data_IF_929788881422
#
_entry.id   IF_929788881422
#
_cell.length_a   1.000
_cell.length_b   1.000
_cell.length_c   1.000
_cell.angle_alpha   90.00
_cell.angle_beta   90.00
_cell.angle_gamma   90.00
#
_symmetry.space_group_name_H-M   'P 1'
#
loop_
_entity.id
_entity.type
_entity.pdbx_description
1 polymer ?
#
# COMPACT_ATOMS: atom_id res chain seq x y z
N UNK A 1 -19.97 38.52 32.51
CA UNK A 1 -20.55 37.37 32.12
C UNK A 1 -19.58 37.50 31.22
N UNK A 2 -18.51 36.20 31.50
CA UNK A 2 -18.59 35.00 31.41
C UNK A 2 -18.13 34.59 30.09
N UNK A 3 -17.27 34.23 29.53
CA UNK A 3 -16.74 32.91 28.37
C UNK A 3 -17.91 31.57 29.10
N UNK A 4 -18.51 31.07 27.76
CA UNK A 4 -18.80 29.98 27.73
C UNK A 4 -18.13 29.30 26.35
N UNK A 5 -17.01 28.84 26.45
CA UNK A 5 -17.31 28.19 25.20
C UNK A 5 -17.85 26.73 25.25
N UNK A 6 -18.10 26.09 24.57
CA UNK A 6 -19.11 25.02 24.50
C UNK A 6 -18.33 24.01 23.13
N UNK A 7 -17.61 23.37 23.48
CA UNK A 7 -16.89 21.84 23.27
C UNK A 7 -17.99 21.10 22.60
N UNK A 8 -17.32 20.87 21.39
CA UNK A 8 -16.59 20.00 20.69
C UNK A 8 -17.37 18.37 20.63
N UNK A 9 -18.15 18.46 20.19
CA UNK A 9 -19.08 17.31 19.61
C UNK A 9 -18.34 16.98 18.25
N UNK A 10 -16.83 17.16 18.57
CA UNK A 10 -16.26 16.42 16.88
C UNK A 10 -16.59 15.00 17.00
N UNK A 11 -18.08 15.17 16.54
CA UNK A 11 -18.73 13.76 15.68
C UNK A 11 -17.41 12.91 15.36
N UNK A 12 -17.50 11.43 15.80
CA UNK A 12 -16.75 10.51 15.38
C UNK A 12 -16.97 10.18 14.64
N UNK A 13 -16.22 10.79 13.28
CA UNK A 13 -15.70 10.36 12.13
C UNK A 13 -15.55 9.25 11.96
N UNK A 14 -15.58 7.92 12.08
CA UNK A 14 -15.35 6.49 11.95
C UNK A 14 -14.16 6.93 11.11
N UNK A 15 -12.88 7.02 11.11
CA UNK A 15 -11.88 7.30 10.42
C UNK A 15 -12.03 5.57 9.09
N UNK A 16 -12.78 5.83 8.09
CA UNK A 16 -13.30 4.58 7.55
C UNK A 16 -12.20 3.91 7.63
N UNK A 17 -11.33 4.01 6.81
CA UNK A 17 -9.89 3.15 7.21
C UNK A 17 -8.89 3.93 7.65
N UNK A 18 -8.16 3.49 8.58
CA UNK A 18 -6.92 4.30 9.14
C UNK A 18 -5.81 3.74 9.34
N UNK A 19 -6.28 2.47 8.79
CA UNK A 19 -4.77 1.30 8.60
C UNK A 19 -4.67 0.86 7.16
N UNK A 20 -3.83 1.09 6.50
CA UNK A 20 -3.24 0.41 5.05
C UNK A 20 -2.22 -0.60 5.43
N UNK A 21 -2.63 -2.10 4.85
CA UNK A 21 -2.20 -3.13 4.83
C UNK A 21 -1.63 -3.57 3.46
N UNK A 22 -0.19 -3.77 3.17
CA UNK A 22 0.53 -3.99 2.01
C UNK A 22 0.65 -5.74 2.10
N UNK A 23 0.13 -6.36 1.21
CA UNK A 23 0.01 -7.69 1.26
C UNK A 23 1.08 -8.49 -0.17
N UNK A 24 2.56 -8.53 0.49
CA UNK A 24 3.27 -9.54 -0.73
C UNK A 24 2.56 -10.63 -1.55
N UNK A 25 2.31 -10.52 -2.13
CA UNK A 25 1.74 -11.61 -3.50
C UNK A 25 2.99 -12.33 -4.30
N UNK A 26 3.72 -11.16 -4.87
CA UNK A 26 5.47 -11.83 -5.17
C UNK A 26 6.51 -10.80 -4.97
N UNK A 27 7.49 -11.39 -4.42
CA UNK A 27 8.77 -10.91 -4.33
C UNK A 27 10.07 -11.58 -4.24
N UNK A 28 10.72 -11.30 -5.04
CA UNK A 28 12.33 -11.88 -5.13
C UNK A 28 13.02 -11.26 -3.86
N UNK A 29 12.69 -9.96 -3.57
CA UNK A 29 13.74 -9.32 -2.29
C UNK A 29 13.37 -9.28 -1.14
N UNK A 30 12.32 -9.78 -0.84
CA UNK A 30 11.45 -9.61 0.32
C UNK A 30 11.69 -11.46 0.83
N UNK A 31 11.89 -12.22 2.62
CA UNK A 31 11.74 -13.29 2.88
C UNK A 31 10.45 -13.96 3.13
N UNK A 32 10.06 -15.10 3.13
CA UNK A 32 8.44 -15.75 3.14
C UNK A 32 8.42 -14.91 4.32
N UNK A 33 9.11 -15.24 5.05
CA UNK A 33 8.26 -14.62 6.51
C UNK A 33 7.74 -12.96 6.51
N UNK A 34 8.31 -12.14 5.52
CA UNK A 34 7.81 -10.98 5.88
C UNK A 34 6.48 -10.58 4.82
N UNK A 35 5.39 -11.30 5.26
CA UNK A 35 4.18 -11.23 4.05
C UNK A 35 3.41 -9.63 4.14
N UNK A 36 3.26 -9.18 5.19
CA UNK A 36 2.61 -7.61 5.51
C UNK A 36 3.10 -6.74 5.94
N UNK A 37 2.89 -5.38 5.50
CA UNK A 37 3.20 -4.34 5.77
C UNK A 37 2.14 -3.20 6.49
N UNK A 38 2.29 -2.75 7.60
CA UNK A 38 1.46 -2.36 8.03
C UNK A 38 1.82 -0.94 8.45
N UNK A 39 0.83 0.24 7.71
CA UNK A 39 1.36 1.50 7.33
C UNK A 39 0.09 2.21 8.20
N UNK A 40 -0.03 3.22 9.07
CA UNK A 40 -0.79 4.03 10.03
C UNK A 40 -1.18 5.13 9.40
N UNK A 41 -2.00 5.88 8.67
CA UNK A 41 -2.43 6.89 8.11
C UNK A 41 -2.33 8.13 9.10
N UNK A 42 -2.17 7.74 10.99
CA UNK A 42 -2.22 8.86 10.97
C UNK A 42 -0.88 9.13 11.63
N UNK A 43 0.16 8.89 11.40
CA UNK A 43 1.40 8.70 11.70
C UNK A 43 2.30 9.24 9.97
N UNK A 44 1.57 9.75 9.46
CA UNK A 44 2.14 10.86 8.45
C UNK A 44 2.75 9.72 6.87
N UNK A 45 2.20 8.27 6.92
CA UNK A 45 2.88 7.74 5.43
C UNK A 45 3.65 6.72 6.24
N UNK A 46 4.05 5.94 5.03
CA UNK A 46 5.13 5.04 5.13
C UNK A 46 5.95 5.40 3.03
N UNK A 47 7.61 5.48 3.63
CA UNK A 47 8.37 5.60 2.04
C UNK A 47 8.59 4.38 1.76
N UNK A 48 9.00 4.04 0.49
CA UNK A 48 9.32 2.80 0.09
C UNK A 48 10.75 2.93 -1.01
N UNK A 49 11.34 2.28 -0.11
CA UNK A 49 13.03 2.09 -1.12
C UNK A 49 13.85 0.79 -0.58
N UNK A 50 15.23 1.24 -1.34
CA UNK A 50 16.22 -0.07 -1.22
C UNK A 50 17.25 0.09 0.25
N UNK A 51 17.24 1.38 0.36
CA UNK A 51 18.47 1.73 1.29
C UNK A 51 17.48 2.05 2.21
N UNK A 52 18.45 1.40 3.64
CA UNK A 52 18.07 1.69 4.94
C UNK A 52 17.71 2.83 5.39
N UNK A 53 17.35 3.37 5.98
CA UNK A 53 16.88 4.95 6.86
C UNK A 53 16.41 4.95 8.27
N UNK A 54 16.68 6.59 8.31
CA UNK A 54 16.48 6.54 10.01
C UNK A 54 14.90 6.58 10.28
N UNK A 55 14.31 7.08 9.33
CA UNK A 55 12.83 7.04 9.68
C UNK A 55 12.05 5.87 9.02
N UNK A 56 10.73 5.55 9.38
CA UNK A 56 10.30 4.18 9.14
C UNK A 56 10.12 4.29 7.19
N UNK A 57 10.27 3.06 7.12
CA UNK A 57 10.52 2.62 5.70
C UNK A 57 9.89 1.62 5.20
N UNK A 58 9.26 1.39 4.19
CA UNK A 58 9.60 -0.36 3.41
C UNK A 58 10.54 -0.60 2.40
N UNK A 59 11.50 -1.26 3.38
CA UNK A 59 12.92 -1.60 2.91
C UNK A 59 12.79 -2.69 1.64
N UNK A 60 13.06 -2.42 0.48
CA UNK A 60 13.20 -3.47 -0.64
C UNK A 60 14.26 -3.90 -1.29
N UNK A 61 15.62 -4.58 -0.84
CA UNK A 61 16.59 -4.81 -1.39
C UNK A 61 16.92 -5.15 -2.64
N UNK A 62 16.27 -4.51 -3.45
CA UNK A 62 16.55 -4.92 -5.19
C UNK A 62 17.06 -4.12 -5.52
N UNK A 63 17.80 -4.31 -6.62
CA UNK A 63 18.44 -3.51 -7.79
C UNK A 63 17.59 -2.56 -8.31
N UNK A 64 16.40 -3.45 -8.63
CA UNK A 64 15.02 -2.41 -9.44
C UNK A 64 15.04 -1.49 -8.32
N UNK A 65 14.81 -1.62 -7.33
CA UNK A 65 13.98 -0.14 -6.66
C UNK A 65 15.32 0.63 -6.39
N UNK A 66 14.63 2.06 -6.46
CA UNK A 66 15.70 3.00 -6.47
C UNK A 66 15.93 3.35 -4.93
N UNK A 67 16.79 4.20 -4.40
CA UNK A 67 16.81 4.24 -2.89
C UNK A 67 15.28 5.10 -2.80
N UNK A 68 15.20 5.92 -3.04
CA UNK A 68 13.60 6.34 -2.68
C UNK A 68 12.37 6.20 -4.33
N UNK A 69 12.03 5.62 -3.66
CA UNK A 69 11.56 4.72 -4.53
C UNK A 69 9.65 5.47 -4.98
N UNK A 70 9.30 5.31 -3.74
CA UNK A 70 8.15 5.76 -3.96
C UNK A 70 7.25 6.19 -2.65
N UNK A 71 6.73 7.15 -2.14
CA UNK A 71 6.25 7.37 -1.14
C UNK A 71 4.51 7.01 -0.94
N UNK A 72 4.20 6.41 0.15
CA UNK A 72 2.76 6.64 0.47
C UNK A 72 2.20 7.00 1.64
N UNK A 73 1.27 8.16 1.28
CA UNK A 73 0.65 8.51 2.65
C UNK A 73 -0.68 9.43 2.56
N UNK A 74 -1.20 9.15 3.59
CA UNK A 74 -2.62 9.86 3.82
C UNK A 74 -2.87 11.00 3.82
N UNK A 75 -3.65 11.41 2.35
CA UNK A 75 -3.89 13.05 1.44
C UNK A 75 -4.36 13.89 2.98
N UNK A 76 -5.55 12.82 3.50
CA UNK A 76 -6.95 13.85 4.38
C UNK A 76 -6.59 13.20 5.42
N UNK A 77 -6.92 14.18 6.50
CA UNK A 77 -7.09 14.15 7.70
C UNK A 77 -8.76 13.20 8.64
N UNK A 78 -9.77 13.65 7.68
CA UNK A 78 -11.03 13.14 7.68
C UNK A 78 -11.74 13.29 6.67
N UNK A 79 -12.21 12.00 5.53
CA UNK A 79 -11.44 10.52 5.61
C UNK A 79 -10.47 10.69 5.44
N UNK A 80 -9.45 9.47 5.87
CA UNK A 80 -7.89 8.72 5.42
C UNK A 80 -8.30 8.60 4.42
N UNK A 81 -7.49 9.22 3.24
CA UNK A 81 -7.55 8.30 1.64
C UNK A 81 -5.61 8.54 2.02
N UNK A 82 -5.29 7.22 1.45
CA UNK A 82 -4.15 6.85 1.02
C UNK A 82 -3.85 7.00 -0.48
N UNK A 83 -2.74 7.20 -0.79
CA UNK A 83 -2.18 8.00 -2.54
C UNK A 83 -1.04 7.44 -2.10
N UNK A 84 -0.24 6.74 -3.34
CA UNK A 84 1.07 7.08 -3.58
C UNK A 84 1.51 7.71 -4.37
N UNK A 85 3.09 7.89 -4.47
CA UNK A 85 3.45 8.96 -5.16
C UNK A 85 4.83 8.16 -5.56
N UNK A 86 4.87 8.33 -7.06
CA UNK A 86 6.80 7.91 -7.81
C UNK A 86 7.41 9.15 -7.05
N UNK A 87 8.35 8.46 -6.70
CA UNK A 87 9.51 10.02 -6.25
C UNK A 87 10.91 9.86 -7.55
N UNK A 88 10.11 9.49 -8.44
CA UNK A 88 11.34 9.65 -9.68
C UNK A 88 12.29 8.05 -9.92
N UNK A 89 11.58 6.87 -9.42
CA UNK A 89 11.84 5.94 -9.67
C UNK A 89 12.50 5.33 -10.57
N UNK A 90 13.58 4.73 -11.39
CA UNK A 90 14.29 4.36 -12.44
C UNK A 90 13.24 3.67 -13.20
N UNK A 91 12.93 2.33 -12.35
CA UNK A 91 12.70 1.58 -12.78
C UNK A 91 10.62 1.73 -12.75
N UNK A 92 10.23 2.44 -12.65
CA UNK A 92 9.03 2.82 -12.43
C UNK A 92 8.28 2.16 -11.49
N UNK A 93 6.87 3.15 -10.78
CA UNK A 93 5.58 2.46 -9.54
C UNK A 93 4.50 2.20 -11.29
N UNK A 94 3.80 0.69 -10.72
CA UNK A 94 2.97 0.43 -11.64
C UNK A 94 1.88 -0.03 -10.44
N UNK A 95 0.30 0.53 -10.90
CA UNK A 95 -0.51 0.34 -10.15
C UNK A 95 -1.70 -0.73 -11.33
N UNK A 96 -2.45 -1.40 -10.69
CA UNK A 96 -3.40 -2.39 -11.53
C UNK A 96 -4.36 -1.96 -10.43
N UNK A 97 -5.74 -1.32 -11.06
CA UNK A 97 -6.80 -0.81 -10.32
C UNK A 97 -7.87 -2.16 -9.50
N UNK A 98 -8.10 -2.85 -8.63
CA UNK A 98 -8.65 -3.97 -8.71
C UNK A 98 -9.98 -3.75 -7.42
N UNK A 99 -10.82 -4.12 -7.55
CA UNK A 99 -12.24 -4.18 -6.57
C UNK A 99 -11.81 -5.63 -5.81
N UNK A 100 -11.43 -6.79 -6.34
CA UNK A 100 -11.58 -7.65 -5.54
C UNK A 100 -10.08 -8.75 -5.04
N UNK A 101 -9.99 -9.36 -4.39
CA UNK A 101 -8.60 -10.24 -3.73
C UNK A 101 -8.23 -10.77 -4.90
N UNK A 102 -6.78 -10.77 -5.09
CA UNK A 102 -6.23 -11.25 -6.36
C UNK A 102 -4.94 -12.31 -5.74
N UNK A 103 -5.04 -13.43 -5.83
CA UNK A 103 -4.27 -14.77 -5.43
C UNK A 103 -3.14 -14.77 -6.55
N UNK A 104 -2.08 -15.01 -5.67
CA UNK A 104 -0.53 -15.57 -6.42
C UNK A 104 -0.61 -16.06 -7.62
N UNK A 105 -1.86 -16.85 -7.96
CA UNK A 105 -1.62 -17.79 -9.09
C UNK A 105 -2.54 -16.90 -10.21
N UNK A 106 -3.17 -16.03 -9.67
CA UNK A 106 -4.06 -14.91 -10.94
C UNK A 106 -3.26 -13.89 -10.81
N UNK A 107 -1.97 -13.19 -10.31
CA UNK A 107 -0.79 -12.29 -10.44
C UNK A 107 -0.24 -13.05 -11.51
N UNK A 108 0.13 -13.77 -11.49
CA UNK A 108 0.95 -14.61 -12.55
C UNK A 108 0.23 -14.97 -13.85
N UNK A 109 -1.22 -14.95 -13.98
CA UNK A 109 -2.01 -15.14 -15.23
C UNK A 109 -2.37 -13.76 -15.60
N UNK A 110 -1.52 -12.35 -14.49
CA UNK A 110 -2.54 -10.96 -15.56
C UNK A 110 -1.12 -10.67 -16.71
N UNK A 111 -1.96 -10.17 -17.80
CA UNK A 111 -1.04 -9.05 -18.83
C UNK A 111 -0.02 -7.66 -17.94
N UNK A 112 0.75 -7.87 -18.32
CA UNK A 112 2.01 -6.44 -17.95
C UNK A 112 1.26 -5.45 -18.05
N UNK A 113 0.16 -5.47 -19.42
CA UNK A 113 -0.51 -4.37 -19.86
C UNK A 113 -1.75 -3.81 -19.07
N UNK A 114 -1.82 -4.81 -17.95
CA UNK A 114 -3.13 -4.14 -16.70
C UNK A 114 -2.42 -3.30 -15.73
N UNK A 115 -1.37 -3.56 -15.83
CA UNK A 115 -0.23 -1.84 -14.70
C UNK A 115 -0.17 -0.74 -15.33
N UNK A 116 -0.81 -0.14 -14.84
CA UNK A 116 -0.55 1.66 -15.24
C UNK A 116 0.87 1.78 -14.81
N UNK A 117 1.75 2.95 -15.15
CA UNK A 117 2.75 3.17 -14.87
C UNK A 117 2.56 4.60 -14.49
N UNK A 118 2.50 4.96 -13.06
CA UNK A 118 2.54 6.45 -12.57
C UNK A 118 2.96 7.40 -12.83
N UNK A 119 4.32 7.34 -13.47
CA UNK A 119 5.66 8.30 -14.06
C UNK A 119 6.21 8.27 -15.14
N UNK A 120 6.94 8.73 -15.43
CA UNK A 120 8.30 8.55 -16.92
C UNK A 120 9.37 8.03 -15.73
N UNK A 121 10.73 7.31 -16.37
CA UNK A 121 11.63 6.74 -15.64
C UNK A 121 12.20 8.29 -15.04
N UNK A 122 12.85 8.31 -13.77
CA UNK A 122 13.15 9.62 -12.87
C UNK A 122 12.31 10.95 -13.03
N UNK A 123 11.17 10.20 -13.27
CA UNK A 123 10.46 11.87 -13.08
C UNK A 123 9.13 11.63 -11.98
N UNK A 124 8.84 12.61 -10.93
CA UNK A 124 8.03 11.94 -9.73
C UNK A 124 6.82 12.09 -10.77
N UNK A 125 5.48 11.16 -10.25
CA UNK A 125 4.36 11.28 -10.46
C UNK A 125 3.29 12.26 -9.67
N UNK A 126 2.42 12.44 -10.11
CA UNK A 126 0.96 12.81 -9.44
C UNK A 126 0.64 12.07 -8.10
N UNK A 127 0.45 12.40 -6.90
CA UNK A 127 -0.46 11.61 -6.56
C UNK A 127 -1.75 10.47 -6.31
N UNK A 128 -1.36 9.15 -7.07
CA UNK A 128 -2.50 8.16 -7.01
C UNK A 128 -3.13 7.84 -5.99
N UNK A 129 -4.32 7.78 -5.79
CA UNK A 129 -5.38 7.13 -4.94
C UNK A 129 -5.35 5.84 -4.94
N UNK A 130 -5.15 5.27 -3.71
CA UNK A 130 -5.17 4.11 -3.77
C UNK A 130 -6.63 3.35 -3.16
N UNK A 131 -7.42 2.69 -4.00
CA UNK A 131 -8.35 1.89 -3.33
C UNK A 131 -8.49 0.33 -2.80
N UNK A 132 -8.88 -0.12 -2.24
CA UNK A 132 -8.58 -1.51 -1.33
C UNK A 132 -9.06 -2.75 -2.56
N UNK A 133 -8.37 -3.61 -2.44
CA UNK A 133 -7.29 -4.48 -3.53
C UNK A 133 -6.73 -4.30 -4.65
N UNK A 134 -6.41 -3.10 -4.57
CA UNK A 134 -5.66 -2.72 -5.44
C UNK A 134 -4.15 -3.00 -5.68
N UNK A 135 -3.22 -3.57 -6.72
CA UNK A 135 -2.43 -4.16 -6.79
C UNK A 135 -0.84 -3.27 -7.15
N UNK A 136 -0.39 -2.99 -6.20
CA UNK A 136 1.06 -1.81 -6.26
C UNK A 136 2.54 -2.75 -6.84
N UNK A 137 2.74 -2.43 -7.99
CA UNK A 137 3.95 -3.07 -8.44
C UNK A 137 5.16 -2.07 -8.28
N UNK A 138 5.98 -2.65 -7.90
CA UNK A 138 7.56 -1.98 -7.44
C UNK A 138 8.53 -2.06 -8.22
N UNK A 139 8.90 -1.65 -9.11
CA UNK A 139 10.34 -1.76 -10.49
C UNK A 139 9.65 -2.49 -11.57
N UNK A 140 10.08 -3.24 -12.62
CA UNK A 140 9.34 -4.28 -13.44
C UNK A 140 8.86 -5.46 -13.15
N UNK A 141 9.67 -6.25 -12.34
CA UNK A 141 9.27 -7.75 -12.06
C UNK A 141 9.56 -7.93 -10.79
N UNK A 142 9.97 -7.01 -9.64
CA UNK A 142 10.47 -6.93 -8.41
C UNK A 142 9.79 -7.37 -7.36
N UNK A 143 8.38 -6.74 -7.26
CA UNK A 143 7.78 -6.89 -6.04
C UNK A 143 6.49 -6.78 -6.23
N UNK A 144 4.93 -7.23 -5.82
CA UNK A 144 3.86 -7.05 -6.06
C UNK A 144 3.47 -7.00 -4.74
N UNK A 145 2.61 -5.66 -4.32
CA UNK A 145 1.54 -5.96 -2.89
C UNK A 145 0.27 -5.96 -3.35
N UNK A 146 -0.59 -6.37 -2.92
CA UNK A 146 -1.94 -6.13 -2.56
C UNK A 146 -2.50 -5.08 -1.77
N UNK A 147 -2.75 -4.10 -1.93
CA UNK A 147 -3.49 -2.80 -0.76
C UNK A 147 -4.64 -3.50 -0.45
N UNK A 148 -4.76 -3.23 1.04
CA UNK A 148 -5.65 -3.68 1.66
C UNK A 148 -5.91 -2.19 3.24
N UNK A 149 -6.87 -1.69 2.68
CA UNK A 149 -7.47 -0.49 3.57
C UNK A 149 -8.50 -0.99 4.95
N UNK A 150 -8.30 -1.05 5.81
CA UNK A 150 -9.03 -1.37 7.02
C UNK A 150 -9.48 -0.25 7.98
N UNK A 151 -10.26 -0.63 8.77
CA UNK A 151 -10.92 0.42 9.82
C UNK A 151 -10.51 0.07 11.10
N UNK A 152 -9.39 -1.09 11.64
CA UNK A 152 -9.19 -1.15 12.65
C UNK A 152 -8.13 -1.74 12.34
N UNK A 153 -6.62 -1.78 13.35
CA UNK A 153 -5.49 -2.38 12.77
C UNK A 153 -5.44 -4.13 13.22
N UNK A 154 -7.07 -4.79 13.79
CA UNK A 154 -7.02 -6.05 13.74
C UNK A 154 -8.15 -6.53 12.99
N UNK A 155 -8.79 -5.67 12.21
CA UNK A 155 -9.60 -6.52 11.21
C UNK A 155 -8.78 -7.80 10.84
N UNK A 156 -9.58 -8.89 10.47
CA UNK A 156 -9.49 -9.80 9.93
C UNK A 156 -9.73 -9.73 8.58
N UNK A 157 -8.77 -9.70 7.69
CA UNK A 157 -8.81 -9.79 6.20
C UNK A 157 -9.20 -11.13 5.94
N UNK A 158 -10.42 -12.01 6.04
CA UNK A 158 -10.24 -13.17 5.21
C UNK A 158 -9.47 -13.22 4.10
N UNK A 159 -8.43 -13.53 3.82
CA UNK A 159 -7.84 -14.18 2.50
C UNK A 159 -8.26 -15.13 2.57
N UNK A 160 -9.35 -15.98 1.92
CA UNK A 160 -10.17 -17.61 2.15
C UNK A 160 -8.95 -17.53 1.33
N UNK A 161 -7.94 -18.07 2.12
CA UNK A 161 -6.74 -19.44 1.56
C UNK A 161 -7.83 -20.60 1.17
N UNK A 162 -7.85 -20.84 -0.25
CA UNK A 162 -8.29 -22.18 -0.49
C UNK A 162 -7.28 -23.26 0.27
N UNK A 163 -8.17 -23.56 1.80
CA UNK A 163 -7.36 -24.40 2.56
C UNK A 163 -8.70 -25.39 1.34
N UNK A 164 -7.96 -26.59 0.80
CA UNK A 164 -8.04 -27.33 -0.14
C UNK A 164 -8.58 -28.67 1.14
N UNK A 165 -10.16 -28.97 1.91
CA UNK A 165 -9.91 -29.81 2.98
C UNK A 165 -9.82 -31.29 2.43
N UNK A 166 -8.55 -31.59 2.64
CA UNK A 166 -8.47 -32.75 2.27
C UNK A 166 -8.68 -33.58 3.41
N UNK A 167 -10.03 -34.10 3.84
CA UNK A 167 -10.71 -34.93 4.19
C UNK A 167 -10.65 -36.41 4.38
N UNK A 168 -10.12 -37.28 4.92
CA UNK A 168 -9.77 -38.45 4.74
C UNK A 168 -10.83 -39.25 3.75
#
# INVERSE_FOLDING_TARGET
MEAHAVASEAAEAHDAHPFLRLVKLSSDALPRAQAVAIVDGRRGGVSIGRDKTFTPRLRLPSMEVSKHHANIYSNSRAPIRYSVSDTGSTHGTFVCRRDRPTSTGELAALPDSSFERLSQPKHASQPYDLHHYDLLRIGLQCTVFEVHLHGTAWDVCDRQMGASACTN
#
